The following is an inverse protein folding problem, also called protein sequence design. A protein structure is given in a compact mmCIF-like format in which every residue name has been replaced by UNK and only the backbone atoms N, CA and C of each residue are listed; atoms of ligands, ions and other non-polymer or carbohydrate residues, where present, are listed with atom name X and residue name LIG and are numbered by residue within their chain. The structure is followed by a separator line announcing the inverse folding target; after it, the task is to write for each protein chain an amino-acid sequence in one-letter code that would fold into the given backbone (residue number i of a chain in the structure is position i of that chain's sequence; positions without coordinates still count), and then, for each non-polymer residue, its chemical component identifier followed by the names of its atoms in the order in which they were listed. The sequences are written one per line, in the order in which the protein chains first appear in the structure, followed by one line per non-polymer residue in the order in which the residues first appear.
data_IF_036471549722
#
_entry.id   IF_036471549722
#
_cell.length_a   1.000
_cell.length_b   1.000
_cell.length_c   1.000
_cell.angle_alpha   90.00
_cell.angle_beta   90.00
_cell.angle_gamma   90.00
#
_symmetry.space_group_name_H-M   'P 1'
#
loop_
_entity.id
_entity.type
_entity.pdbx_description
1 polymer ?
#
# COMPACT_ATOMS: atom_id res chain seq x y z
N UNK A 1 18.26 16.24 17.20
CA UNK A 1 18.26 16.86 16.24
C UNK A 1 18.92 17.51 15.26
N UNK A 2 18.27 17.28 14.05
CA UNK A 2 19.04 18.05 12.67
C UNK A 2 20.67 17.09 12.32
N UNK A 3 21.00 16.50 11.21
CA UNK A 3 19.88 16.32 9.96
C UNK A 3 20.78 15.36 9.05
N UNK A 4 20.98 14.24 8.78
CA UNK A 4 21.19 13.69 7.61
C UNK A 4 22.35 14.44 6.51
N UNK A 5 23.50 13.70 7.17
CA UNK A 5 24.67 14.35 5.64
C UNK A 5 24.45 13.91 4.55
N UNK A 6 24.71 14.63 3.37
CA UNK A 6 25.43 14.24 2.05
C UNK A 6 25.04 13.18 1.61
N UNK A 7 23.34 13.76 0.70
CA UNK A 7 23.25 12.48 -0.96
C UNK A 7 23.79 13.46 -1.75
N UNK A 8 25.41 13.55 -1.37
CA UNK A 8 26.05 13.61 -2.70
C UNK A 8 25.92 12.73 -3.69
N UNK A 9 25.03 12.99 -4.51
CA UNK A 9 24.47 12.43 -5.79
C UNK A 9 25.45 13.18 -6.70
N UNK A 10 26.36 12.84 -7.52
CA UNK A 10 27.01 13.87 -8.47
C UNK A 10 26.44 13.87 -9.53
N UNK A 11 25.83 15.10 -9.67
CA UNK A 11 25.23 15.50 -10.68
C UNK A 11 25.99 16.02 -11.82
N UNK A 12 26.52 15.01 -12.69
CA UNK A 12 27.22 15.20 -13.91
C UNK A 12 25.66 16.09 -14.68
N UNK A 13 26.39 17.60 -14.59
CA UNK A 13 25.71 18.51 -15.94
C UNK A 13 25.98 17.64 -17.02
N UNK A 14 24.86 16.66 -17.48
CA UNK A 14 25.05 16.36 -18.94
C UNK A 14 24.55 17.46 -19.71
N UNK A 15 25.26 18.04 -20.33
CA UNK A 15 24.58 18.87 -21.93
C UNK A 15 23.55 17.91 -22.07
N UNK A 16 22.47 19.13 -21.87
CA UNK A 16 21.14 18.58 -22.79
C UNK A 16 21.50 18.40 -23.96
N UNK A 17 21.54 17.13 -24.33
CA UNK A 17 21.59 17.03 -25.99
C UNK A 17 20.09 17.59 -26.52
N UNK A 18 19.27 18.27 -25.82
CA UNK A 18 17.90 19.00 -25.94
C UNK A 18 18.57 20.37 -25.48
N UNK A 19 19.03 20.47 -25.71
CA UNK A 19 19.74 22.37 -25.75
C UNK A 19 20.91 23.19 -27.13
N UNK A 20 21.70 21.81 -27.65
CA UNK A 20 22.31 22.23 -29.09
C UNK A 20 21.58 22.67 -30.02
N UNK A 21 21.59 23.43 -30.87
CA UNK A 21 20.73 23.48 -32.14
C UNK A 21 22.25 23.29 -33.27
N UNK A 22 22.03 22.19 -33.93
CA UNK A 22 23.21 21.85 -34.89
C UNK A 22 23.83 22.77 -35.79
N UNK A 23 24.69 23.19 -35.86
CA UNK A 23 25.68 24.43 -36.98
C UNK A 23 24.74 23.79 -38.15
N UNK A 24 24.15 23.23 -38.90
CA UNK A 24 23.98 22.95 -40.16
C UNK A 24 22.28 23.06 -40.19
N UNK A 25 21.49 23.53 -39.14
CA UNK A 25 20.22 23.02 -39.15
C UNK A 25 19.36 24.19 -38.93
N UNK A 26 18.74 24.27 -40.03
CA UNK A 26 17.83 25.92 -40.07
C UNK A 26 16.79 25.82 -38.92
N UNK A 27 16.40 26.88 -38.11
CA UNK A 27 15.82 27.61 -37.58
C UNK A 27 14.41 26.49 -37.14
N UNK A 28 13.97 26.33 -38.45
CA UNK A 28 12.50 26.26 -38.93
C UNK A 28 12.54 24.39 -38.37
N UNK A 29 13.51 23.74 -38.57
CA UNK A 29 13.85 22.25 -38.24
C UNK A 29 14.05 21.89 -36.87
N UNK A 30 14.72 22.86 -36.39
CA UNK A 30 15.24 23.06 -34.90
C UNK A 30 13.87 22.93 -34.07
N UNK A 31 12.85 23.68 -34.50
CA UNK A 31 11.66 23.87 -33.60
C UNK A 31 10.54 22.82 -33.89
N UNK A 32 10.66 22.51 -35.23
CA UNK A 32 10.14 21.31 -35.28
C UNK A 32 10.18 19.97 -34.60
N UNK A 33 11.12 19.92 -34.47
CA UNK A 33 12.05 18.30 -34.07
C UNK A 33 11.88 18.37 -32.31
N UNK A 34 12.48 19.68 -32.32
CA UNK A 34 11.63 19.83 -30.52
C UNK A 34 10.29 19.59 -30.05
N UNK A 35 9.55 20.72 -31.00
CA UNK A 35 8.06 19.85 -31.05
C UNK A 35 7.64 18.39 -31.16
N UNK A 36 8.77 17.65 -32.04
CA UNK A 36 8.28 16.41 -32.07
C UNK A 36 8.64 15.61 -30.54
N UNK A 37 9.79 15.65 -30.42
CA UNK A 37 10.93 14.84 -29.29
C UNK A 37 10.03 15.67 -27.81
N UNK A 38 9.62 16.64 -27.64
CA UNK A 38 8.55 16.85 -26.39
C UNK A 38 7.56 16.19 -26.64
N UNK A 39 6.66 16.03 -27.72
CA UNK A 39 5.37 15.52 -27.57
C UNK A 39 5.83 14.26 -27.20
N UNK A 40 6.93 13.32 -27.94
CA UNK A 40 7.15 11.98 -27.79
C UNK A 40 7.44 11.63 -26.16
N UNK A 41 8.28 12.88 -25.62
CA UNK A 41 8.66 12.39 -23.90
C UNK A 41 7.00 12.65 -22.74
N UNK A 42 6.24 13.49 -23.46
CA UNK A 42 5.39 13.79 -22.84
C UNK A 42 4.10 12.86 -22.47
N UNK A 43 4.21 12.12 -24.12
CA UNK A 43 3.27 10.63 -24.47
C UNK A 43 3.96 9.36 -23.29
N UNK A 44 5.42 9.48 -23.35
CA UNK A 44 6.12 8.67 -22.74
C UNK A 44 5.87 8.69 -20.86
N UNK A 45 5.55 10.02 -20.79
CA UNK A 45 5.10 10.32 -19.26
C UNK A 45 3.98 10.08 -19.34
N UNK A 46 2.67 10.36 -20.45
CA UNK A 46 1.28 10.15 -20.00
C UNK A 46 1.31 8.11 -19.74
N UNK A 47 2.10 7.57 -20.59
CA UNK A 47 2.34 6.02 -20.79
C UNK A 47 2.69 5.53 -19.16
N UNK A 48 3.79 6.44 -18.38
CA UNK A 48 4.10 5.90 -17.07
C UNK A 48 3.00 6.32 -16.15
N UNK A 49 2.38 7.33 -16.27
CA UNK A 49 1.31 7.76 -15.17
C UNK A 49 0.26 7.09 -14.92
N UNK A 50 -0.56 6.71 -16.55
CA UNK A 50 -1.59 5.55 -16.80
C UNK A 50 -1.14 4.17 -15.73
N UNK A 51 0.31 3.59 -16.25
CA UNK A 51 1.11 2.53 -15.47
C UNK A 51 0.98 2.91 -13.99
N UNK A 52 1.30 3.87 -13.43
CA UNK A 52 1.23 3.85 -12.10
C UNK A 52 0.00 3.94 -11.62
N UNK A 53 -0.86 4.85 -12.51
CA UNK A 53 -2.13 4.92 -11.83
C UNK A 53 -3.12 3.60 -11.65
N UNK A 54 -2.59 2.51 -12.76
CA UNK A 54 -3.29 1.36 -12.62
C UNK A 54 -3.00 0.16 -11.29
N UNK A 55 -1.85 0.38 -11.21
CA UNK A 55 -0.77 0.19 -9.92
C UNK A 55 -1.18 0.34 -8.63
N UNK A 56 -1.29 2.07 -8.34
CA UNK A 56 -2.10 2.73 -7.16
C UNK A 56 -3.31 1.81 -6.88
N UNK A 57 -4.32 1.71 -8.15
CA UNK A 57 -5.73 1.63 -8.24
C UNK A 57 -5.89 0.27 -7.65
N UNK A 58 -4.92 -0.70 -8.16
CA UNK A 58 -5.03 -2.10 -7.60
C UNK A 58 -4.56 -2.62 -6.07
N UNK A 59 -3.47 -1.67 -5.67
CA UNK A 59 -2.92 -1.53 -4.64
C UNK A 59 -4.23 -0.90 -3.05
N UNK A 60 -4.60 -0.06 -3.72
CA UNK A 60 -5.76 0.25 -3.29
C UNK A 60 -7.21 -0.14 -2.56
N UNK A 61 -7.30 -1.37 -3.79
CA UNK A 61 -8.61 -1.42 -3.81
C UNK A 61 -8.50 -3.16 -3.22
N UNK A 62 -6.94 -3.94 -2.76
CA UNK A 62 -7.05 -4.59 -1.70
C UNK A 62 -6.75 -4.43 -0.77
N UNK A 63 -6.15 -3.08 -0.49
CA UNK A 63 -6.10 -2.23 0.75
C UNK A 63 -7.30 -2.05 1.75
N UNK A 64 -8.65 -1.96 0.42
CA UNK A 64 -9.53 -1.51 1.21
C UNK A 64 -10.19 -2.76 1.38
N UNK A 65 -10.22 -3.69 0.63
CA UNK A 65 -10.64 -4.61 0.81
C UNK A 65 -10.50 -5.18 2.30
N UNK A 66 -9.17 -5.11 2.71
CA UNK A 66 -8.49 -5.75 4.01
C UNK A 66 -9.04 -5.09 5.24
N UNK A 67 -9.02 -3.69 4.53
CA UNK A 67 -9.55 -2.81 6.48
C UNK A 67 -10.85 -3.16 6.45
N UNK A 68 -11.65 -3.13 5.14
CA UNK A 68 -13.26 -3.60 5.64
C UNK A 68 -13.25 -4.73 5.98
N UNK A 69 -12.51 -5.90 5.58
CA UNK A 69 -12.68 -7.41 6.25
C UNK A 69 -12.33 -7.22 8.34
N UNK A 70 -11.37 -6.56 7.69
CA UNK A 70 -10.59 -5.86 9.73
C UNK A 70 -12.36 -5.43 10.49
N UNK A 71 -12.83 -4.51 9.84
CA UNK A 71 -13.68 -3.49 10.66
C UNK A 71 -15.08 -4.52 11.00
N UNK A 72 -15.28 -5.22 9.91
CA UNK A 72 -16.45 -6.76 9.69
C UNK A 72 -16.09 -7.70 10.80
N UNK A 73 -14.99 -7.88 10.73
CA UNK A 73 -14.63 -8.76 11.95
C UNK A 73 -14.87 -8.12 13.48
N UNK A 74 -14.03 -7.07 13.54
CA UNK A 74 -14.48 -6.34 14.69
C UNK A 74 -16.36 -6.23 14.80
N UNK A 75 -16.63 -5.56 14.56
CA UNK A 75 -18.12 -5.49 14.33
C UNK A 75 -18.91 -6.60 15.05
N UNK A 76 -18.42 -8.40 14.17
CA UNK A 76 -18.91 -9.08 14.56
C UNK A 76 -18.62 -9.69 16.03
N UNK A 77 -16.93 -9.31 16.42
CA UNK A 77 -16.64 -9.83 18.31
C UNK A 77 -17.29 -9.00 19.51
N UNK A 78 -17.61 -7.59 18.59
CA UNK A 78 -18.37 -6.66 19.45
C UNK A 78 -19.70 -7.22 19.54
N UNK A 79 -20.41 -7.44 18.83
CA UNK A 79 -21.72 -8.20 18.52
C UNK A 79 -22.20 -9.54 19.49
N UNK A 80 -21.01 -10.60 19.13
CA UNK A 80 -20.82 -11.61 20.09
C UNK A 80 -20.64 -11.77 21.41
N UNK A 81 -20.10 -10.90 21.77
CA UNK A 81 -19.73 -10.64 23.36
C UNK A 81 -20.95 -9.86 24.06
N UNK A 82 -21.64 -8.31 23.02
CA UNK A 82 -22.59 -7.63 23.48
C UNK A 82 -23.58 -9.14 23.57
N UNK A 83 -23.59 -9.93 23.08
CA UNK A 83 -25.24 -10.63 23.14
C UNK A 83 -25.33 -11.92 24.23
N UNK A 84 -23.75 -12.52 24.20
CA UNK A 84 -23.24 -13.23 25.27
C UNK A 84 -23.16 -12.52 26.69
N UNK A 85 -22.68 -11.28 26.95
CA UNK A 85 -22.84 -10.25 28.31
C UNK A 85 -24.93 -9.70 28.30
N UNK A 86 -25.30 -9.39 27.61
CA UNK A 86 -27.27 -9.39 27.69
C UNK A 86 -27.28 -10.71 27.83
N UNK A 87 -26.87 -12.03 27.81
CA UNK A 87 -27.99 -12.90 28.06
C UNK A 87 -27.49 -13.84 29.52
N UNK A 88 -26.16 -13.06 30.46
CA UNK A 88 -25.78 -13.92 31.53
C UNK A 88 -25.84 -12.71 32.23
N UNK A 89 -25.55 -11.49 32.47
CA UNK A 89 -25.77 -9.74 32.85
C UNK A 89 -26.85 -9.30 32.64
N UNK A 90 -27.93 -9.30 32.66
CA UNK A 90 -29.02 -8.48 32.16
C UNK A 90 -29.34 -7.55 32.79
N UNK A 91 -28.93 -6.07 32.49
CA UNK A 91 -29.28 -4.87 33.36
C UNK A 91 -27.67 -4.41 33.91
N UNK A 92 -26.69 -4.90 33.67
CA UNK A 92 -25.79 -4.17 33.88
C UNK A 92 -24.55 -3.47 32.50
N UNK A 93 -24.89 -2.64 32.27
CA UNK A 93 -25.07 -1.56 30.92
C UNK A 93 -23.20 -0.70 30.62
N UNK A 94 -23.14 -0.96 32.45
CA UNK A 94 -21.65 -0.04 32.78
C UNK A 94 -20.36 -1.01 31.87
N UNK A 95 -20.71 -2.33 32.51
CA UNK A 95 -20.15 -3.91 32.48
C UNK A 95 -20.46 -4.22 31.16
N UNK A 96 -21.06 -4.02 30.66
CA UNK A 96 -21.59 -4.31 29.20
C UNK A 96 -20.45 -3.28 28.58
N UNK A 97 -20.15 -2.33 28.13
CA UNK A 97 -19.22 -1.11 27.79
C UNK A 97 -18.14 -1.39 28.10
N UNK A 98 -18.02 -1.66 29.03
CA UNK A 98 -16.49 -2.08 29.44
C UNK A 98 -16.12 -3.82 28.25
N UNK A 99 -17.24 -4.89 28.78
CA UNK A 99 -16.28 -5.98 27.84
C UNK A 99 -16.70 -5.71 26.54
N UNK A 100 -17.25 -5.04 26.03
CA UNK A 100 -17.40 -4.55 24.33
C UNK A 100 -16.40 -4.00 23.99
N UNK A 101 -15.58 -3.02 24.93
CA UNK A 101 -14.72 -2.18 24.94
C UNK A 101 -13.30 -2.76 24.92
N UNK A 102 -13.13 -4.10 26.09
CA UNK A 102 -11.63 -4.98 26.06
C UNK A 102 -11.81 -5.75 24.91
N UNK A 103 -13.20 -6.26 24.88
CA UNK A 103 -13.38 -7.37 23.27
C UNK A 103 -12.76 -6.66 21.91
N UNK A 104 -13.40 -5.84 21.84
CA UNK A 104 -13.08 -4.79 20.44
C UNK A 104 -11.44 -4.03 20.50
N UNK A 105 -10.65 -4.11 21.90
CA UNK A 105 -9.53 -3.90 21.83
C UNK A 105 -8.46 -4.88 21.62
N UNK A 106 -9.00 -5.95 22.28
CA UNK A 106 -7.89 -7.20 22.10
C UNK A 106 -8.19 -8.12 20.82
N UNK A 107 -9.61 -8.10 20.42
CA UNK A 107 -10.28 -8.36 19.36
C UNK A 107 -9.05 -7.57 17.86
N UNK A 108 -8.84 -6.14 18.41
CA UNK A 108 -8.35 -5.43 16.77
C UNK A 108 -6.89 -5.98 17.13
N UNK A 109 -6.23 -6.27 18.03
CA UNK A 109 -4.74 -6.54 18.24
C UNK A 109 -4.78 -7.75 17.40
N UNK A 110 -5.64 -8.89 17.95
CA UNK A 110 -5.18 -10.25 16.95
C UNK A 110 -5.87 -10.24 16.03
N UNK A 111 -7.12 -9.52 14.95
CA UNK A 111 -7.28 -9.43 13.87
C UNK A 111 -6.18 -8.94 12.99
N UNK A 112 -5.25 -8.27 13.34
CA UNK A 112 -4.21 -7.58 13.12
C UNK A 112 -2.85 -8.46 13.22
N UNK A 113 -3.10 -9.24 14.20
CA UNK A 113 -1.56 -9.95 13.97
C UNK A 113 -1.97 -11.45 14.15
N UNK A 114 -3.02 -12.25 14.21
CA UNK A 114 -3.44 -13.63 13.70
C UNK A 114 -3.19 -14.02 12.06
N UNK A 115 -3.38 -13.18 11.25
CA UNK A 115 -3.17 -13.53 9.87
C UNK A 115 -1.90 -13.46 9.21
N UNK A 116 -0.97 -12.72 10.02
CA UNK A 116 0.57 -13.03 9.99
C UNK A 116 1.42 -13.90 10.57
N UNK A 117 0.83 -14.09 11.28
CA UNK A 117 1.20 -15.56 12.36
C UNK A 117 0.28 -16.62 11.68
N UNK A 118 -0.57 -16.71 11.16
CA UNK A 118 -0.80 -18.32 10.56
C UNK A 118 -0.18 -18.13 8.96
N UNK A 119 -0.06 -17.25 8.67
CA UNK A 119 0.70 -16.86 7.47
C UNK A 119 2.20 -17.75 7.40
N UNK A 120 2.81 -16.95 8.67
CA UNK A 120 3.88 -17.27 8.67
C UNK A 120 4.24 -19.09 9.27
N UNK A 121 2.91 -19.73 9.91
CA UNK A 121 2.90 -20.72 10.46
C UNK A 121 2.20 -21.76 9.43
N UNK A 122 1.39 -21.68 8.56
CA UNK A 122 1.04 -22.28 7.45
C UNK A 122 2.53 -22.68 6.27
N UNK A 123 3.22 -21.35 6.20
CA UNK A 123 4.46 -21.58 5.36
C UNK A 123 5.32 -22.78 6.27
N UNK A 124 5.73 -22.37 6.75
CA UNK A 124 6.30 -23.90 7.69
C UNK A 124 5.95 -25.01 7.67
N UNK A 125 4.65 -25.25 7.55
CA UNK A 125 4.08 -26.09 7.60
C UNK A 125 4.49 -26.84 6.17
N UNK A 126 4.18 -26.13 5.18
CA UNK A 126 4.26 -26.31 3.86
C UNK A 126 5.64 -26.87 3.27
N UNK A 127 6.74 -25.95 3.80
CA UNK A 127 7.92 -26.17 3.85
C UNK A 127 8.19 -27.64 4.60
N UNK A 128 7.99 -28.13 5.37
CA UNK A 128 8.18 -29.09 6.30
C UNK A 128 7.39 -30.05 5.37
N UNK A 129 6.28 -30.55 4.84
CA UNK A 129 5.61 -31.27 3.75
C UNK A 129 6.62 -31.30 2.67
N UNK A 130 6.91 -30.40 2.11
CA UNK A 130 7.55 -30.63 0.69
C UNK A 130 8.93 -30.97 1.11
N UNK A 131 9.78 -31.12 2.26
CA UNK A 131 10.40 -31.59 3.04
C UNK A 131 10.81 -33.18 3.26
N UNK A 132 9.77 -33.87 3.35
CA UNK A 132 9.32 -35.08 3.39
C UNK A 132 8.52 -35.73 2.94
N UNK A 133 8.15 -35.34 1.55
CA UNK A 133 7.57 -35.98 0.01
C UNK A 133 8.72 -36.59 -0.90
N UNK A 134 9.93 -36.03 -0.36
CA UNK A 134 11.22 -36.57 -0.83
C UNK A 134 11.37 -37.73 -0.17
#
# INVERSE_FOLDING_TARGET
MTGPSSLNGSHRLRACSFAGRRADETLHAFLLRRHQEMGDEIAAFEAMTERQAAMLWGEREARIAHECSLLVGQAWIAAFVAGLFGMFFPGDWLGLMLAVSLASMIGGISLVRLPSAFRQAFGCIRRWRERHAR
#
